data_IF_986252168983
#
_entry.id   IF_986252168983
#
_cell.length_a   1.000
_cell.length_b   1.000
_cell.length_c   1.000
_cell.angle_alpha   90.00
_cell.angle_beta   90.00
_cell.angle_gamma   90.00
#
_symmetry.space_group_name_H-M   'P 1'
#
loop_
_entity.id
_entity.type
_entity.pdbx_description
1 polymer ?
#
# COMPACT_ATOMS: atom_id res chain seq x y z
N UNK A 1 -19.16 32.93 13.27
CA UNK A 1 -18.10 32.13 12.65
C UNK A 1 -17.61 30.70 13.32
N UNK A 2 -17.30 30.95 15.18
CA UNK A 2 -16.46 29.99 15.58
C UNK A 2 -17.73 28.45 16.07
N UNK A 3 -19.12 28.87 15.28
CA UNK A 3 -19.89 27.12 15.41
C UNK A 3 -19.01 26.07 14.49
N UNK A 4 -18.76 26.83 13.50
CA UNK A 4 -18.47 25.97 12.53
C UNK A 4 -17.20 25.03 12.81
N UNK A 5 -15.96 25.61 13.20
CA UNK A 5 -14.77 25.16 13.23
C UNK A 5 -15.14 23.95 14.87
N UNK A 6 -16.03 23.92 15.87
CA UNK A 6 -15.97 23.58 16.53
C UNK A 6 -17.24 21.98 16.37
N UNK A 7 -18.14 21.97 15.32
CA UNK A 7 -18.18 21.41 14.42
C UNK A 7 -17.47 20.32 13.83
N UNK A 8 -16.42 20.55 12.65
CA UNK A 8 -15.49 20.46 12.42
C UNK A 8 -14.52 19.22 13.04
N UNK A 9 -14.06 19.72 14.00
CA UNK A 9 -13.62 19.86 14.88
C UNK A 9 -13.82 18.34 15.96
N UNK A 10 -15.31 18.39 16.17
CA UNK A 10 -16.12 17.02 16.82
C UNK A 10 -16.18 16.12 15.66
N UNK A 11 -16.25 16.26 14.36
CA UNK A 11 -16.46 15.38 13.71
C UNK A 11 -15.08 14.45 13.02
N UNK A 12 -13.90 15.43 13.34
CA UNK A 12 -12.81 14.46 13.11
C UNK A 12 -12.16 13.94 14.36
N UNK A 13 -13.18 14.36 15.94
CA UNK A 13 -12.41 13.72 16.73
C UNK A 13 -13.86 12.02 16.80
N UNK A 14 -14.71 12.23 16.68
CA UNK A 14 -15.38 10.96 16.04
C UNK A 14 -14.77 10.17 15.26
N UNK A 15 -14.19 10.55 14.47
CA UNK A 15 -13.73 9.63 13.05
C UNK A 15 -12.61 8.88 13.19
N UNK A 16 -11.77 9.55 14.61
CA UNK A 16 -10.65 9.14 14.88
C UNK A 16 -10.81 8.25 15.88
N UNK A 17 -11.82 8.28 16.69
CA UNK A 17 -12.45 7.33 17.80
C UNK A 17 -12.76 6.29 17.09
N UNK A 18 -13.28 6.19 15.53
CA UNK A 18 -13.98 4.82 14.99
C UNK A 18 -13.02 4.59 14.63
N UNK A 19 -11.58 5.02 14.69
CA UNK A 19 -10.30 4.41 13.84
C UNK A 19 -9.90 3.34 14.94
N UNK A 20 -9.71 4.23 15.71
CA UNK A 20 -8.92 3.27 17.08
C UNK A 20 -9.37 2.29 17.45
N UNK A 21 -11.27 2.36 17.87
CA UNK A 21 -12.13 1.19 17.77
C UNK A 21 -11.91 0.19 16.59
N UNK A 22 -11.92 0.69 15.41
CA UNK A 22 -11.73 -1.07 14.25
C UNK A 22 -10.22 -1.43 14.40
N UNK A 23 -9.38 -0.49 14.67
CA UNK A 23 -7.92 -1.05 14.95
C UNK A 23 -7.76 -2.02 16.28
N UNK A 24 -8.22 -1.35 17.58
CA UNK A 24 -8.85 -2.61 18.17
C UNK A 24 -9.45 -3.76 18.55
N UNK A 25 -10.73 -3.64 17.93
CA UNK A 25 -11.29 -4.61 16.81
C UNK A 25 -10.48 -5.47 16.13
N UNK A 26 -9.83 -5.15 15.22
CA UNK A 26 -8.55 -5.53 14.74
C UNK A 26 -7.46 -6.44 15.58
N UNK A 27 -7.30 -6.01 16.63
CA UNK A 27 -6.23 -6.46 17.90
C UNK A 27 -7.00 -7.96 18.53
N UNK A 28 -8.08 -7.64 18.64
CA UNK A 28 -8.86 -8.82 19.15
C UNK A 28 -9.59 -9.58 18.49
N UNK A 29 -9.66 -9.61 17.06
CA UNK A 29 -9.75 -10.52 15.94
C UNK A 29 -8.37 -11.43 15.80
N UNK A 30 -7.78 -12.16 16.70
CA UNK A 30 -6.92 -13.51 16.56
C UNK A 30 -8.06 -13.85 15.13
N UNK A 31 -6.93 -14.16 13.93
CA UNK A 31 -7.96 -14.91 13.10
C UNK A 31 -8.01 -16.68 13.01
N UNK A 32 -9.73 -16.41 13.59
CA UNK A 32 -10.34 -17.78 13.77
C UNK A 32 -10.75 -17.81 12.31
N UNK A 33 -9.81 -17.81 11.02
CA UNK A 33 -10.55 -18.22 9.75
C UNK A 33 -9.39 -18.45 8.88
N UNK A 34 -8.32 -19.67 9.17
CA UNK A 34 -7.24 -19.92 8.47
C UNK A 34 -7.64 -21.54 8.65
N UNK A 35 -8.38 -22.23 7.96
CA UNK A 35 -8.83 -23.87 8.11
C UNK A 35 -9.21 -23.56 6.53
N UNK A 36 -8.93 -23.36 5.38
CA UNK A 36 -8.84 -24.79 3.99
C UNK A 36 -7.30 -24.81 4.10
N UNK A 37 -6.78 -26.06 5.00
CA UNK A 37 -5.98 -26.88 4.23
C UNK A 37 -6.16 -27.78 3.61
N UNK A 38 -6.04 -28.33 2.32
CA UNK A 38 -6.17 -29.43 1.55
C UNK A 38 -4.41 -30.39 1.25
N UNK A 39 -4.51 -30.83 2.38
CA UNK A 39 -3.60 -31.54 2.29
C UNK A 39 -3.68 -32.20 1.19
N UNK A 40 -2.66 -32.42 -0.31
CA UNK A 40 -3.37 -33.24 -1.47
C UNK A 40 -4.26 -32.15 -2.76
N UNK A 41 -3.93 -30.87 -3.00
CA UNK A 41 -4.88 -30.01 -4.05
C UNK A 41 -4.11 -30.93 -5.35
N UNK A 42 -4.58 -31.95 -6.03
CA UNK A 42 -4.26 -31.78 -6.95
C UNK A 42 -4.24 -30.51 -7.95
N UNK A 43 -2.60 -30.73 -8.90
CA UNK A 43 -2.41 -29.77 -9.35
C UNK A 43 -2.81 -29.41 -10.75
N UNK A 44 -3.48 -28.01 -10.62
CA UNK A 44 -4.12 -27.67 -11.76
C UNK A 44 -6.39 -27.12 -11.29
N UNK A 45 -6.32 -26.34 -10.57
CA UNK A 45 -7.65 -25.65 -10.76
C UNK A 45 -6.76 -24.69 -11.92
N UNK A 46 -7.76 -25.39 -12.96
CA UNK A 46 -7.60 -24.99 -14.15
C UNK A 46 -7.32 -23.21 -14.85
N UNK A 47 -8.18 -22.52 -13.73
CA UNK A 47 -7.99 -21.08 -13.60
C UNK A 47 -6.85 -20.57 -12.55
N UNK A 48 -6.03 -20.86 -12.73
CA UNK A 48 -5.15 -20.10 -11.44
C UNK A 48 -3.55 -19.75 -12.15
N UNK A 49 -3.05 -18.92 -11.61
CA UNK A 49 -1.69 -18.58 -12.09
C UNK A 49 -0.69 -18.76 -11.40
N UNK A 50 0.22 -19.87 -11.07
CA UNK A 50 1.01 -20.58 -10.32
C UNK A 50 2.36 -19.91 -11.06
N UNK A 51 2.84 -19.21 -9.55
CA UNK A 51 4.62 -18.80 -9.59
C UNK A 51 5.28 -19.83 -8.80
N UNK A 52 6.17 -20.86 -10.09
CA UNK A 52 6.68 -21.68 -9.31
C UNK A 52 8.06 -20.90 -8.39
N UNK A 53 8.88 -20.63 -7.25
CA UNK A 53 10.20 -20.15 -6.77
C UNK A 53 11.00 -21.43 -6.30
N UNK A 54 12.32 -21.56 -6.72
CA UNK A 54 13.02 -23.03 -6.37
C UNK A 54 13.82 -22.55 -4.91
N UNK A 55 13.95 -22.68 -4.12
CA UNK A 55 14.43 -22.06 -2.88
C UNK A 55 15.61 -23.10 -2.20
N UNK A 56 16.40 -22.45 -2.21
CA UNK A 56 17.74 -23.61 -1.32
C UNK A 56 17.52 -23.89 0.22
N UNK A 57 17.07 -22.76 1.15
CA UNK A 57 16.71 -22.90 2.22
C UNK A 57 15.69 -22.04 2.39
N UNK A 58 14.97 -22.18 3.56
CA UNK A 58 14.19 -21.52 4.44
C UNK A 58 14.39 -20.03 4.50
N UNK A 59 15.64 -20.02 4.94
CA UNK A 59 15.98 -18.21 5.33
C UNK A 59 16.17 -17.30 3.91
N UNK A 60 16.26 -18.43 2.58
CA UNK A 60 15.64 -17.34 1.39
C UNK A 60 14.80 -16.97 1.14
N UNK A 61 13.14 -17.17 2.58
CA UNK A 61 12.24 -16.41 2.08
C UNK A 61 12.32 -15.12 3.23
N UNK A 62 12.90 -15.06 4.17
CA UNK A 62 13.13 -14.62 5.39
C UNK A 62 14.34 -13.43 5.28
N UNK A 63 14.45 -12.51 5.92
CA UNK A 63 15.36 -11.60 5.68
C UNK A 63 16.91 -11.94 6.57
N UNK A 64 17.83 -11.69 6.14
CA UNK A 64 19.23 -12.49 6.79
C UNK A 64 19.20 -11.08 7.77
N UNK A 65 19.07 -9.90 7.86
CA UNK A 65 19.40 -9.31 8.76
C UNK A 65 18.04 -9.13 9.87
N UNK A 66 17.10 -9.92 10.38
CA UNK A 66 16.29 -9.91 11.12
C UNK A 66 16.85 -10.36 12.45
N UNK A 67 16.45 -9.19 13.10
CA UNK A 67 17.29 -9.42 14.69
C UNK A 67 17.09 -10.61 15.41
N UNK A 68 15.92 -11.53 15.15
CA UNK A 68 15.56 -12.38 16.17
C UNK A 68 15.15 -13.62 14.71
N UNK A 69 16.74 -14.07 14.01
CA UNK A 69 16.38 -15.28 13.12
C UNK A 69 15.92 -16.95 13.85
N UNK A 70 16.03 -17.05 15.36
CA UNK A 70 15.47 -18.46 15.80
C UNK A 70 13.78 -18.61 15.56
N UNK A 71 13.32 -17.44 15.84
CA UNK A 71 12.10 -17.39 15.81
C UNK A 71 10.77 -17.11 14.62
N UNK A 72 11.00 -18.39 13.68
CA UNK A 72 9.74 -18.24 12.23
C UNK A 72 8.85 -17.07 12.78
N UNK A 73 8.13 -16.69 13.78
CA UNK A 73 6.74 -16.56 13.77
C UNK A 73 7.46 -15.05 13.91
N UNK A 74 8.18 -13.85 14.02
CA UNK A 74 8.72 -12.82 14.01
C UNK A 74 10.01 -12.54 12.94
N UNK A 75 9.88 -13.13 12.02
CA UNK A 75 10.99 -13.43 10.68
C UNK A 75 10.06 -12.32 9.77
N UNK A 76 10.82 -11.44 9.82
CA UNK A 76 10.15 -10.55 8.34
C UNK A 76 11.10 -11.27 7.25
N UNK A 77 9.98 -11.29 6.13
CA UNK A 77 10.12 -11.47 4.66
C UNK A 77 10.72 -10.85 3.80
N UNK A 78 11.79 -11.28 3.31
CA UNK A 78 13.13 -10.56 2.70
C UNK A 78 12.31 -10.15 1.18
N UNK A 79 12.62 -8.78 0.75
CA UNK A 79 12.43 -7.91 -0.35
C UNK A 79 12.94 -8.73 -1.47
N UNK A 80 14.23 -9.54 -1.41
CA UNK A 80 14.18 -10.32 -2.42
C UNK A 80 13.26 -11.82 -2.88
N UNK A 81 12.60 -11.69 -1.98
CA UNK A 81 11.86 -12.97 -1.94
C UNK A 81 10.33 -12.22 -2.91
N UNK A 82 9.69 -11.29 -2.37
CA UNK A 82 8.72 -10.57 -2.72
C UNK A 82 9.37 -10.12 -4.64
N UNK A 83 10.75 -9.43 -4.65
CA UNK A 83 10.79 -9.12 -5.40
C UNK A 83 10.68 -10.41 -7.11
N UNK A 84 11.17 -11.46 -6.42
CA UNK A 84 11.21 -12.57 -7.25
C UNK A 84 9.63 -12.84 -7.48
N UNK A 85 8.96 -12.90 -6.85
CA UNK A 85 7.16 -12.93 -7.05
C UNK A 85 6.93 -11.81 -8.29
N UNK A 86 7.40 -10.65 -7.74
CA UNK A 86 7.04 -9.34 -8.89
C UNK A 86 7.54 -9.36 -10.31
N UNK A 87 8.71 -9.83 -9.98
CA UNK A 87 9.52 -10.46 -11.71
C UNK A 87 8.38 -11.35 -12.46
N UNK A 88 7.88 -12.40 -11.67
CA UNK A 88 7.44 -13.38 -12.30
C UNK A 88 5.78 -13.23 -12.71
N UNK A 89 4.93 -12.12 -11.62
CA UNK A 89 4.03 -11.98 -11.95
C UNK A 89 3.54 -10.98 -13.03
N UNK A 90 2.66 -11.46 -13.90
CA UNK A 90 2.31 -10.94 -15.15
C UNK A 90 0.98 -10.17 -15.50
N UNK A 91 1.20 -9.68 -14.05
CA UNK A 91 -0.66 -9.21 -13.29
C UNK A 91 -1.64 -9.84 -14.20
N UNK A 92 -1.99 -11.14 -14.03
CA UNK A 92 -2.99 -12.25 -13.98
C UNK A 92 -4.32 -12.16 -13.23
N UNK A 93 -4.80 -11.73 -14.09
CA UNK A 93 -6.44 -11.79 -13.23
C UNK A 93 -7.20 -13.01 -12.34
N UNK A 94 -6.49 -14.20 -12.45
CA UNK A 94 -6.56 -15.16 -11.82
C UNK A 94 -6.05 -15.03 -10.44
N UNK A 95 -6.48 -16.08 -9.54
CA UNK A 95 -6.08 -16.55 -8.40
C UNK A 95 -4.37 -16.67 -8.18
N UNK A 96 -3.49 -16.23 -7.24
CA UNK A 96 -1.96 -16.65 -6.75
C UNK A 96 -2.05 -17.56 -6.08
N UNK A 97 -1.08 -18.62 -6.97
CA UNK A 97 -0.57 -19.91 -5.76
C UNK A 97 0.99 -19.58 -6.24
N UNK A 98 1.35 -19.65 -4.95
CA UNK A 98 2.95 -19.47 -4.73
C UNK A 98 3.47 -20.70 -4.52
N UNK A 99 4.50 -21.71 -5.09
CA UNK A 99 4.82 -22.77 -5.34
C UNK A 99 6.40 -22.69 -4.88
N UNK A 100 6.74 -22.92 -3.47
CA UNK A 100 7.79 -22.61 -2.77
C UNK A 100 8.63 -24.31 -3.39
N UNK A 101 9.56 -24.07 -4.15
CA UNK A 101 10.12 -26.08 -4.07
C UNK A 101 11.67 -25.62 -3.16
N UNK A 102 11.33 -27.16 -2.38
CA UNK A 102 12.47 -27.10 -1.37
C UNK A 102 13.23 -28.27 -1.62
N UNK A 103 14.28 -29.05 -1.50
CA UNK A 103 15.00 -30.27 -1.58
C UNK A 103 14.26 -31.21 -0.44
N UNK A 104 13.74 -32.35 -0.94
CA UNK A 104 13.48 -32.98 -0.11
C UNK A 104 14.08 -33.21 1.56
N UNK A 105 14.84 -33.00 1.93
CA UNK A 105 15.67 -33.41 2.78
C UNK A 105 15.01 -31.93 4.17
N UNK A 106 14.46 -31.20 3.75
CA UNK A 106 14.05 -30.08 4.17
C UNK A 106 12.32 -30.24 4.64
N UNK A 107 11.65 -31.55 4.33
CA UNK A 107 10.70 -31.82 5.13
C UNK A 107 10.05 -31.75 6.51
N UNK A 108 9.39 -30.49 6.74
CA UNK A 108 9.09 -30.86 8.12
C UNK A 108 7.60 -30.15 8.26
N UNK A 109 6.34 -30.86 8.31
CA UNK A 109 5.37 -30.08 8.23
C UNK A 109 4.78 -29.55 9.02
N UNK A 110 5.35 -29.42 10.50
CA UNK A 110 5.23 -28.29 11.71
C UNK A 110 5.81 -26.80 11.52
N UNK A 111 7.13 -26.77 10.52
CA UNK A 111 7.38 -25.92 10.46
C UNK A 111 7.03 -25.31 8.83
N UNK A 112 6.53 -25.89 8.14
CA UNK A 112 5.45 -25.39 6.83
C UNK A 112 4.15 -24.61 7.48
N UNK A 113 3.88 -24.76 8.07
CA UNK A 113 2.47 -24.38 8.75
C UNK A 113 2.73 -23.06 9.11
N UNK A 114 3.39 -22.89 10.17
CA UNK A 114 4.20 -21.31 10.56
C UNK A 114 4.66 -20.91 9.81
N UNK A 115 5.52 -21.40 8.85
CA UNK A 115 6.39 -20.46 7.92
C UNK A 115 5.01 -19.68 7.00
N UNK A 116 3.91 -20.53 6.81
CA UNK A 116 2.55 -20.07 5.37
C UNK A 116 1.59 -19.09 6.64
N UNK A 117 1.88 -18.72 7.73
CA UNK A 117 1.17 -18.48 8.97
C UNK A 117 1.86 -16.79 8.95
N UNK A 118 2.84 -17.28 9.14
CA UNK A 118 4.29 -15.57 9.46
C UNK A 118 4.16 -15.31 8.02
N UNK A 119 4.46 -15.48 6.66
CA UNK A 119 4.27 -15.20 5.67
C UNK A 119 2.97 -14.50 5.36
N UNK A 120 2.11 -14.94 5.49
CA UNK A 120 0.55 -14.46 4.91
C UNK A 120 -0.02 -13.06 6.51
N UNK A 121 0.44 -13.17 7.31
CA UNK A 121 0.96 -11.86 8.30
C UNK A 121 1.45 -11.05 7.71
N UNK A 122 2.50 -11.36 7.78
CA UNK A 122 3.58 -10.15 6.96
C UNK A 122 3.28 -9.80 6.05
N UNK A 123 2.68 -10.48 4.87
CA UNK A 123 2.32 -9.76 4.20
C UNK A 123 0.71 -9.22 4.40
N UNK A 124 0.08 -8.94 4.88
CA UNK A 124 -1.23 -8.40 5.42
C UNK A 124 -0.48 -6.91 6.17
N UNK A 125 0.27 -7.09 6.79
CA UNK A 125 0.93 -6.30 7.25
C UNK A 125 1.36 -5.01 6.66
N UNK A 126 2.73 -5.76 5.50
CA UNK A 126 2.96 -4.59 4.64
C UNK A 126 2.03 -4.61 3.63
N UNK A 127 0.88 -4.86 3.47
CA UNK A 127 -0.26 -4.66 2.60
C UNK A 127 -1.10 -3.17 3.35
N UNK A 128 -1.53 -3.17 4.85
CA UNK A 128 -1.63 -2.56 5.96
C UNK A 128 -0.75 -0.88 5.88
N UNK A 129 0.07 -1.13 6.00
CA UNK A 129 1.21 0.00 6.07
C UNK A 129 1.21 0.83 4.54
N UNK A 130 0.73 -0.20 3.81
CA UNK A 130 1.18 0.52 2.41
C UNK A 130 0.36 1.35 2.07
N UNK A 131 -1.45 0.87 2.39
CA UNK A 131 -2.52 1.46 2.49
C UNK A 131 -2.36 2.66 3.10
N UNK A 132 -2.38 3.17 4.19
CA UNK A 132 -2.33 3.58 4.86
C UNK A 132 -1.41 4.82 4.29
N UNK A 133 0.02 4.87 3.41
CA UNK A 133 0.65 5.39 3.07
C UNK A 133 0.51 5.85 1.85
N UNK A 134 -0.58 5.10 1.06
CA UNK A 134 -1.52 5.53 0.64
C UNK A 134 -2.56 6.50 0.25
N UNK A 135 -3.07 6.99 1.25
CA UNK A 135 -4.19 7.69 1.74
C UNK A 135 -3.75 9.09 1.79
N UNK A 136 -2.27 8.89 3.00
CA UNK A 136 -1.37 10.23 2.62
C UNK A 136 -0.75 10.73 1.38
N UNK A 137 -0.07 9.72 0.58
CA UNK A 137 -0.11 10.53 -0.52
C UNK A 137 -1.02 11.13 -1.62
N UNK A 138 -2.21 10.49 -1.43
CA UNK A 138 -3.24 10.68 -2.63
C UNK A 138 -4.18 12.27 -1.42
N UNK A 139 -3.86 13.00 -0.38
CA UNK A 139 -4.43 13.40 0.62
C UNK A 139 -3.18 14.76 -0.08
N UNK A 140 -2.29 14.60 0.07
CA UNK A 140 -1.13 15.68 -0.57
C UNK A 140 -1.39 16.04 -2.23
N UNK A 141 -1.38 14.35 -2.84
CA UNK A 141 -1.53 14.91 -4.58
C UNK A 141 -2.97 16.10 -4.31
N UNK A 142 -3.52 15.55 -3.89
CA UNK A 142 -5.42 16.96 -3.37
C UNK A 142 -5.18 18.01 -3.12
N UNK A 143 -4.00 17.96 -2.15
CA UNK A 143 -3.55 19.86 -1.85
C UNK A 143 -2.69 20.13 -2.47
N UNK A 144 -1.61 19.87 -3.94
CA UNK A 144 -1.36 20.54 -4.33
C UNK A 144 -2.41 20.96 -5.26
N UNK A 145 -3.06 20.03 -6.12
CA UNK A 145 -3.80 20.63 -6.79
C UNK A 145 -5.11 21.66 -6.23
N UNK A 146 -5.84 21.65 -4.91
CA UNK A 146 -6.54 22.74 -4.37
C UNK A 146 -5.86 23.63 -4.48
N UNK A 147 -4.45 24.09 -3.82
CA UNK A 147 -3.61 25.60 -3.54
C UNK A 147 -3.39 25.29 -5.06
N UNK A 148 -3.38 24.87 -6.10
CA UNK A 148 -2.89 25.30 -6.79
C UNK A 148 -4.23 26.09 -7.87
N UNK A 149 -5.46 25.29 -7.95
CA UNK A 149 -6.41 26.01 -8.41
C UNK A 149 -7.04 27.47 -7.74
N UNK A 150 -7.17 27.33 -5.73
CA UNK A 150 -7.54 28.24 -5.99
C UNK A 150 -5.96 29.44 -5.72
N UNK A 151 -5.06 29.36 -6.27
CA UNK A 151 -4.23 30.60 -6.34
C UNK A 151 -4.71 30.87 -7.58
N UNK A 152 -4.80 29.99 -8.66
CA UNK A 152 -5.00 30.60 -10.04
C UNK A 152 -6.52 31.34 -10.02
N UNK A 153 -7.45 30.98 -9.17
CA UNK A 153 -8.65 31.55 -9.07
C UNK A 153 -8.80 32.98 -8.41
N UNK A 154 -7.69 32.91 -7.31
CA UNK A 154 -7.50 34.48 -6.33
C UNK A 154 -7.06 35.23 -7.36
N UNK A 155 -6.36 34.71 -8.56
CA UNK A 155 -6.05 36.11 -9.23
C UNK A 155 -6.95 36.46 -9.94
N UNK A 156 -7.02 35.74 -10.42
CA UNK A 156 -8.22 36.44 -11.70
C UNK A 156 -9.66 37.55 -10.76
N UNK A 157 -9.89 36.61 -9.38
CA UNK A 157 -10.70 37.90 -8.88
C UNK A 157 -10.20 38.73 -7.67
N UNK A 158 -8.87 38.94 -7.71
CA UNK A 158 -8.19 39.99 -7.44
C UNK A 158 -7.93 40.93 -8.31
N UNK A 159 -7.89 40.30 -10.04
CA UNK A 159 -7.40 41.30 -10.83
C UNK A 159 -9.06 42.33 -11.32
N UNK A 160 -10.05 41.38 -10.97
CA UNK A 160 -11.34 41.75 -11.47
C UNK A 160 -11.70 42.56 -10.33
N UNK A 161 -11.48 42.51 -9.20
CA UNK A 161 -12.02 43.43 -8.08
C UNK A 161 -11.06 44.88 -8.14
N UNK A 162 -9.66 44.79 -8.49
CA UNK A 162 -8.87 45.86 -7.97
C UNK A 162 -8.56 46.45 -9.46
N UNK A 163 -9.64 46.07 -10.14
CA UNK A 163 -9.70 46.28 -11.92
C UNK A 163 -8.95 47.96 -12.17
N UNK A 164 -8.66 48.75 -11.30
CA UNK A 164 -8.45 50.30 -11.46
C UNK A 164 -7.44 51.08 -10.62
N UNK A 165 -6.84 50.14 -9.32
CA UNK A 165 -5.67 50.42 -8.73
C UNK A 165 -4.53 49.63 -8.43
N UNK A 166 -4.00 49.51 -9.27
CA UNK A 166 -3.44 48.61 -9.48
C UNK A 166 -2.03 49.38 -9.93
N UNK A 167 -1.50 50.17 -8.26
CA UNK A 167 -0.17 50.60 -8.42
C UNK A 167 1.01 49.65 -8.65
N UNK A 168 1.99 49.57 -9.29
CA UNK A 168 3.36 49.21 -9.80
C UNK A 168 3.55 47.88 -8.70
N UNK A 169 3.66 48.63 -7.18
CA UNK A 169 4.05 47.80 -6.03
C UNK A 169 3.24 46.64 -5.60
N UNK A 170 1.97 46.40 -6.28
CA UNK A 170 1.23 45.08 -6.11
C UNK A 170 1.34 44.20 -7.10
N UNK A 171 1.96 44.31 -8.33
CA UNK A 171 1.94 43.46 -9.41
C UNK A 171 2.95 42.51 -9.89
N UNK A 172 4.34 42.77 -8.42
CA UNK A 172 4.98 41.50 -8.25
C UNK A 172 4.69 40.41 -7.28
N UNK A 173 3.22 40.73 -6.68
CA UNK A 173 3.13 39.56 -5.68
C UNK A 173 1.73 38.84 -6.82
N UNK A 174 1.15 39.29 -7.72
CA UNK A 174 0.13 38.79 -8.83
C UNK A 174 1.21 37.71 -9.17
N UNK A 175 2.24 38.26 -9.78
CA UNK A 175 3.12 37.14 -10.35
C UNK A 175 3.21 35.86 -9.52
N UNK A 176 4.13 36.08 -8.28
CA UNK A 176 4.63 35.29 -7.37
C UNK A 176 2.86 34.33 -7.37
N UNK A 177 1.64 34.42 -6.43
CA UNK A 177 0.95 33.84 -6.74
C UNK A 177 0.48 33.23 -8.12
N UNK A 178 1.04 33.84 -9.23
CA UNK A 178 0.25 33.01 -10.53
C UNK A 178 1.92 31.80 -10.77
N UNK A 179 2.99 32.33 -10.51
CA UNK A 179 4.20 30.92 -10.17
C UNK A 179 3.61 29.82 -9.53
N UNK A 180 3.27 30.29 -8.35
CA UNK A 180 2.35 29.35 -7.09
C UNK A 180 1.44 28.32 -8.02
N UNK A 181 0.62 29.36 -8.58
CA UNK A 181 -0.73 28.24 -8.99
C UNK A 181 -0.83 27.44 -10.27
N UNK A 182 0.26 27.60 -10.68
CA UNK A 182 0.75 27.34 -12.00
C UNK A 182 2.29 25.92 -11.49
N UNK A 183 2.91 26.42 -10.50
CA UNK A 183 3.69 25.05 -9.69
C UNK A 183 2.84 24.20 -9.03
N UNK A 184 1.85 24.45 -8.39
CA UNK A 184 1.24 23.52 -7.63
C UNK A 184 0.04 23.18 -8.32
N UNK A 185 -0.60 22.83 -9.53
CA UNK A 185 -1.10 22.37 -10.57
C UNK A 185 -0.09 21.36 -11.30
N UNK A 186 0.68 21.98 -11.53
CA UNK A 186 2.10 20.82 -12.29
C UNK A 186 2.43 19.53 -11.41
N UNK A 187 2.65 20.26 -10.33
CA UNK A 187 2.76 19.15 -9.73
C UNK A 187 2.26 17.91 -9.01
N UNK A 188 0.56 19.08 -8.95
CA UNK A 188 -0.33 17.76 -8.46
C UNK A 188 -0.95 16.98 -9.68
N UNK A 189 -0.44 17.18 -10.68
CA UNK A 189 -0.39 16.50 -11.83
C UNK A 189 0.29 15.52 -12.18
N UNK A 190 1.84 15.94 -12.27
CA UNK A 190 2.79 14.58 -11.92
C UNK A 190 2.39 13.78 -10.81
N UNK A 191 2.33 14.21 -9.58
CA UNK A 191 1.62 13.32 -8.27
C UNK A 191 0.82 12.65 -9.01
N UNK A 192 0.04 12.83 -9.59
CA UNK A 192 -1.47 12.27 -10.01
C UNK A 192 -0.93 11.05 -10.78
N UNK A 193 -0.30 11.50 -11.64
CA UNK A 193 0.00 10.25 -12.99
C UNK A 193 1.11 9.40 -12.25
N UNK A 194 1.90 9.91 -11.72
CA UNK A 194 3.10 8.68 -10.63
C UNK A 194 1.93 7.92 -10.38
N UNK A 195 0.68 8.27 -8.94
CA UNK A 195 -0.07 7.71 -8.67
C UNK A 195 -0.59 6.54 -9.02
N UNK A 196 -1.08 6.50 -10.62
CA UNK A 196 -1.85 5.96 -11.47
C UNK A 196 -0.75 4.96 -11.90
N UNK A 197 0.10 5.73 -12.00
CA UNK A 197 0.98 4.28 -13.00
C UNK A 197 1.72 3.16 -12.13
N UNK A 198 2.29 4.05 -11.02
CA UNK A 198 3.07 2.96 -10.41
C UNK A 198 2.64 2.76 -9.15
N UNK A 199 1.99 3.78 -8.23
CA UNK A 199 1.20 3.02 -7.13
C UNK A 199 -0.14 1.98 -7.24
N UNK A 200 -0.89 2.62 -7.83
CA UNK A 200 -2.02 1.51 -8.20
C UNK A 200 -1.45 0.18 -8.55
N UNK A 201 -0.56 0.14 -9.50
CA UNK A 201 0.25 -1.31 -9.75
C UNK A 201 0.53 -2.07 -8.91
N UNK A 202 1.13 -1.68 -7.72
CA UNK A 202 1.71 -1.90 -6.70
C UNK A 202 0.47 -1.97 -5.60
N UNK A 203 -0.26 -1.47 -5.57
CA UNK A 203 -1.80 -2.20 -4.29
C UNK A 203 -2.53 -3.54 -5.08
N UNK A 204 -2.24 -3.43 -6.50
CA UNK A 204 -2.98 -4.87 -7.27
C UNK A 204 -2.05 -5.94 -6.80
N UNK A 205 -0.72 -5.49 -6.97
CA UNK A 205 0.02 -6.72 -6.57
C UNK A 205 -0.03 -7.13 -5.34
N UNK A 206 0.10 -6.06 -4.22
CA UNK A 206 -0.67 -6.28 -2.55
C UNK A 206 -1.50 -7.01 -2.24
N UNK A 207 -2.57 -6.21 -2.69
CA UNK A 207 -4.07 -6.97 -2.69
C UNK A 207 -4.13 -8.25 -2.95
N UNK A 208 -3.65 -8.72 -4.32
CA UNK A 208 -3.45 -10.16 -4.51
C UNK A 208 -2.47 -11.25 -3.97
N UNK A 209 -1.35 -10.73 -3.96
CA UNK A 209 -0.13 -11.43 -2.74
C UNK A 209 -0.73 -11.72 -1.24
N UNK A 210 -1.68 -10.93 -0.76
CA UNK A 210 -2.55 -11.27 0.39
C UNK A 210 -3.30 -12.31 0.19
N UNK A 211 -3.88 -12.00 -1.11
CA UNK A 211 -4.76 -13.54 -1.11
C UNK A 211 -4.24 -14.85 -1.95
N UNK A 212 -3.31 -14.71 -1.73
CA UNK A 212 -2.17 -15.91 -2.61
C UNK A 212 -2.24 -16.96 -1.58
N UNK A 213 -2.35 -18.36 -2.43
CA UNK A 213 -2.17 -19.68 -1.54
C UNK A 213 -0.62 -20.21 -1.64
N UNK A 214 0.04 -19.83 -0.39
CA UNK A 214 1.31 -20.51 -0.88
C UNK A 214 1.02 -22.46 -0.18
N UNK A 215 2.34 -22.84 -1.05
CA UNK A 215 2.53 -24.49 -0.86
C UNK A 215 3.98 -24.77 -0.93
N UNK A 216 4.24 -25.58 -0.06
CA UNK A 216 5.76 -26.69 -0.17
C UNK A 216 5.57 -27.44 -1.52
N UNK A 217 6.63 -27.94 -2.22
CA UNK A 217 6.77 -28.58 -3.14
C UNK A 217 7.94 -29.28 -2.92
N UNK A 218 8.08 -30.40 -2.41
CA UNK A 218 9.64 -31.12 -2.46
C UNK A 218 9.93 -32.06 -3.38
N UNK A 219 11.55 -31.54 -4.10
CA UNK A 219 11.93 -31.92 -5.43
C UNK A 219 13.56 -32.62 -5.28
#
# INVERSE_FOLDING_TARGET
MENKYHFIANEIKRNLENINKITDMLHDQEPALYTTYSHTVPITKTNAFNINLSLDDVDDIFDDFDDNPEIIETRTISDDFIDAIKVRYRHSIKELYIHMIFPVFFKNYVDEKTIIATLQQQIHLKRKVFNVSLIYKLILVISYLIIGVASLVNIQQIERMLGLFFNMQNRGYGELIMILGWVGMWEGITRTVDFCTNDLKKIIFWNKLDKATFAFIYK
#
